data_IF_216747797565
#
_entry.id   IF_216747797565
#
_cell.length_a   1.000
_cell.length_b   1.000
_cell.length_c   1.000
_cell.angle_alpha   90.00
_cell.angle_beta   90.00
_cell.angle_gamma   90.00
#
_symmetry.space_group_name_H-M   'P 1'
#
loop_
_entity.id
_entity.type
_entity.pdbx_description
1 polymer ?
#
# COMPACT_ATOMS: atom_id res chain seq x y z
N UNK A 1 -27.48 11.71 17.88
CA UNK A 1 -26.16 12.28 17.20
C UNK A 1 -25.29 10.79 16.60
N UNK A 2 -25.21 10.81 15.94
CA UNK A 2 -24.84 9.56 14.97
C UNK A 2 -23.10 9.07 15.11
N UNK A 3 -22.62 10.20 15.86
CA UNK A 3 -20.97 10.07 16.53
C UNK A 3 -20.60 9.40 17.83
N UNK A 4 -21.70 9.80 18.59
CA UNK A 4 -21.28 8.64 19.62
C UNK A 4 -21.24 7.07 19.88
N UNK A 5 -22.07 6.63 18.91
CA UNK A 5 -22.13 5.13 18.33
C UNK A 5 -20.42 4.95 17.86
N UNK A 6 -19.52 5.34 17.14
CA UNK A 6 -18.28 5.41 16.60
C UNK A 6 -17.33 5.60 17.58
N UNK A 7 -17.76 6.29 18.63
CA UNK A 7 -16.54 6.36 19.41
C UNK A 7 -16.33 4.56 20.55
N UNK A 8 -17.55 4.33 20.70
CA UNK A 8 -18.16 3.10 21.80
C UNK A 8 -16.83 2.06 21.99
N UNK A 9 -16.11 2.02 20.36
CA UNK A 9 -15.42 0.61 20.05
C UNK A 9 -13.61 1.56 20.48
N UNK A 10 -13.54 2.20 21.46
CA UNK A 10 -12.20 1.87 22.14
C UNK A 10 -12.12 0.95 22.89
N UNK A 11 -11.70 -0.28 22.18
CA UNK A 11 -11.91 -1.81 22.61
C UNK A 11 -10.81 -1.51 24.03
N UNK A 12 -11.66 -1.93 25.41
CA UNK A 12 -11.42 -2.80 26.94
C UNK A 12 -9.69 -2.96 26.51
N UNK A 13 -9.07 -2.45 27.06
CA UNK A 13 -7.33 -3.11 27.15
C UNK A 13 -7.22 -4.70 26.67
N UNK A 14 -7.58 -4.98 26.30
CA UNK A 14 -7.08 -6.27 25.57
C UNK A 14 -6.52 -6.03 24.28
N UNK A 15 -5.16 -6.53 24.87
CA UNK A 15 -3.62 -5.90 23.77
C UNK A 15 -4.33 -7.00 22.75
N UNK A 16 -4.23 -5.94 21.47
CA UNK A 16 -3.76 -6.72 20.01
C UNK A 16 -2.90 -7.54 20.27
N UNK A 17 -2.18 -8.10 20.41
CA UNK A 17 -1.20 -9.11 21.89
C UNK A 17 -2.21 -9.77 22.62
N UNK A 18 -2.08 -11.46 21.86
CA UNK A 18 -3.07 -12.09 22.99
C UNK A 18 -2.08 -11.73 24.43
N UNK A 19 -2.73 -12.85 25.36
CA UNK A 19 -1.88 -12.38 26.91
C UNK A 19 -0.94 -13.25 27.02
N UNK A 20 0.13 -13.32 26.26
CA UNK A 20 1.32 -13.46 25.91
C UNK A 20 2.32 -12.21 26.13
N UNK A 21 3.47 -12.19 27.07
CA UNK A 21 4.48 -11.21 26.60
C UNK A 21 5.08 -11.46 25.36
N UNK A 22 4.36 -10.18 24.89
CA UNK A 22 4.42 -10.07 23.40
C UNK A 22 4.75 -11.61 21.94
N UNK A 23 5.18 -11.28 20.93
CA UNK A 23 5.21 -12.29 19.89
C UNK A 23 4.61 -11.88 18.98
N UNK A 24 4.69 -12.46 17.72
CA UNK A 24 3.62 -12.20 16.66
C UNK A 24 2.44 -12.77 16.73
N UNK A 25 1.76 -11.86 15.77
CA UNK A 25 -0.19 -12.04 15.37
C UNK A 25 -0.23 -13.77 14.93
N UNK A 26 -1.28 -14.21 15.75
CA UNK A 26 -2.06 -15.56 15.11
C UNK A 26 -2.32 -14.97 13.89
N UNK A 27 -2.77 -14.26 13.28
CA UNK A 27 -3.92 -13.92 12.38
C UNK A 27 -3.24 -12.93 12.01
N UNK A 28 -3.46 -11.87 10.32
CA UNK A 28 -3.78 -10.88 9.73
C UNK A 28 -4.59 -10.21 9.90
N UNK A 29 -6.29 -10.58 10.17
CA UNK A 29 -7.57 -9.98 10.32
C UNK A 29 -7.60 -9.64 11.69
N UNK A 30 -8.62 -8.62 11.42
CA UNK A 30 -9.54 -8.41 13.02
C UNK A 30 -9.87 -8.96 13.66
N UNK A 31 -10.22 -8.87 15.17
CA UNK A 31 -10.81 -9.87 15.98
C UNK A 31 -12.53 -10.34 15.34
N UNK A 32 -12.86 -11.47 15.51
CA UNK A 32 -14.48 -11.61 14.84
C UNK A 32 -15.86 -10.68 15.11
N UNK A 33 -15.49 -10.27 16.38
CA UNK A 33 -16.27 -9.17 17.51
C UNK A 33 -16.11 -7.78 16.54
N UNK A 34 -14.93 -7.22 16.12
CA UNK A 34 -14.57 -6.26 15.60
C UNK A 34 -15.28 -6.08 13.68
N UNK A 35 -15.32 -7.59 13.25
CA UNK A 35 -15.41 -7.69 12.40
C UNK A 35 -16.99 -7.56 12.02
N UNK A 36 -17.29 -8.51 12.89
CA UNK A 36 -19.19 -8.56 13.21
C UNK A 36 -19.81 -6.91 13.38
N UNK A 37 -19.10 -6.26 14.69
CA UNK A 37 -19.87 -4.69 14.80
C UNK A 37 -19.66 -4.00 13.37
N UNK A 38 -18.38 -4.30 12.38
CA UNK A 38 -18.33 -3.61 11.11
C UNK A 38 -19.58 -4.02 10.35
N UNK A 39 -19.68 -5.28 9.80
CA UNK A 39 -21.27 -5.63 9.55
C UNK A 39 -22.45 -5.36 10.12
N UNK A 40 -22.45 -5.48 11.19
CA UNK A 40 -23.76 -5.06 12.23
C UNK A 40 -23.99 -3.63 11.72
N UNK A 41 -23.14 -2.88 11.33
CA UNK A 41 -23.14 -1.20 10.89
C UNK A 41 -23.22 -0.64 9.73
N UNK A 42 -22.78 -1.89 8.78
CA UNK A 42 -22.84 -1.51 7.30
C UNK A 42 -24.17 -1.79 7.11
N UNK A 43 -24.88 -2.99 7.76
CA UNK A 43 -26.45 -3.53 7.69
C UNK A 43 -27.13 -2.44 7.80
N UNK A 44 -27.10 -1.27 8.78
CA UNK A 44 -28.20 -0.42 9.02
C UNK A 44 -27.88 1.32 8.64
N UNK A 45 -26.16 1.15 8.15
CA UNK A 45 -26.19 2.63 7.89
C UNK A 45 -25.44 2.51 6.07
N UNK A 46 -26.80 4.00 5.78
CA UNK A 46 -26.17 4.47 4.41
C UNK A 46 -24.67 4.48 4.22
N UNK A 47 -24.34 5.01 4.81
CA UNK A 47 -22.62 5.48 4.76
C UNK A 47 -21.93 5.46 6.39
N UNK A 48 -20.76 4.14 5.68
CA UNK A 48 -20.22 3.42 6.65
C UNK A 48 -18.88 3.65 6.32
N UNK A 49 -17.55 4.16 7.58
CA UNK A 49 -16.89 4.42 7.24
C UNK A 49 -15.62 3.90 8.46
N UNK A 50 -14.40 3.40 8.41
CA UNK A 50 -14.03 2.51 8.92
C UNK A 50 -12.89 3.30 9.21
N UNK A 51 -12.17 3.56 10.70
CA UNK A 51 -11.11 4.03 10.85
C UNK A 51 -9.74 2.68 10.84
N UNK A 52 -9.34 2.22 10.55
CA UNK A 52 -8.41 0.74 11.19
C UNK A 52 -6.97 1.79 11.50
N UNK A 53 -6.66 1.28 13.21
CA UNK A 53 -5.51 1.51 13.43
C UNK A 53 -4.63 0.49 14.09
N UNK A 54 -3.57 0.53 13.08
CA UNK A 54 -2.85 -0.89 13.33
C UNK A 54 -1.44 -0.32 12.94
N UNK A 55 -0.40 -1.15 13.22
CA UNK A 55 0.55 -1.61 12.89
C UNK A 55 1.57 -2.05 11.92
N UNK A 56 0.37 -2.82 11.01
CA UNK A 56 1.09 -4.07 10.02
C UNK A 56 -0.26 -4.20 9.00
N UNK A 57 0.06 -4.77 8.73
CA UNK A 57 -0.95 -4.76 7.56
C UNK A 57 -2.31 -5.74 8.17
N UNK A 58 -3.60 -5.55 7.78
CA UNK A 58 -4.58 -5.83 8.28
C UNK A 58 -5.02 -6.19 7.31
N UNK A 59 -5.58 -8.14 7.09
CA UNK A 59 -6.64 -8.40 5.74
C UNK A 59 -7.99 -7.66 5.95
N UNK A 60 -8.69 -6.88 4.88
CA UNK A 60 -10.14 -6.72 5.10
C UNK A 60 -10.77 -7.43 4.52
N UNK A 61 -11.58 -8.29 5.02
CA UNK A 61 -12.53 -9.05 3.93
C UNK A 61 -13.67 -8.50 3.75
N UNK A 62 -14.17 -7.73 4.71
CA UNK A 62 -15.42 -6.70 5.18
C UNK A 62 -14.99 -5.31 3.91
N UNK A 63 -14.11 -4.85 3.33
CA UNK A 63 -13.78 -3.73 2.72
C UNK A 63 -14.88 -3.25 2.14
N UNK A 64 -15.71 -4.17 1.39
CA UNK A 64 -16.81 -3.97 0.23
C UNK A 64 -18.06 -3.67 0.49
N UNK A 65 -18.46 -3.65 2.53
CA UNK A 65 -19.37 -3.92 2.59
C UNK A 65 -19.61 -2.25 3.20
N UNK A 66 -18.36 -1.48 3.30
CA UNK A 66 -18.56 -0.04 3.79
C UNK A 66 -17.89 0.83 2.66
N UNK A 67 -18.36 2.19 2.85
CA UNK A 67 -18.45 2.81 1.56
C UNK A 67 -17.02 3.68 1.45
N UNK A 68 -16.27 3.34 3.13
CA UNK A 68 -14.54 4.16 3.03
C UNK A 68 -13.47 3.35 4.08
N UNK A 69 -12.60 3.48 3.93
CA UNK A 69 -11.93 2.68 4.80
C UNK A 69 -10.18 3.33 5.04
N UNK A 70 -10.18 3.95 6.44
CA UNK A 70 -8.97 4.86 6.60
C UNK A 70 -8.14 4.46 7.37
N UNK A 71 -6.53 3.97 6.93
CA UNK A 71 -5.63 3.31 7.30
C UNK A 71 -4.89 4.25 8.70
N UNK A 72 -5.31 4.22 9.51
CA UNK A 72 -4.41 5.58 10.59
C UNK A 72 -3.09 5.10 10.71
N UNK A 73 -2.83 3.78 11.34
CA UNK A 73 -1.77 3.56 12.01
C UNK A 73 -1.72 3.70 13.16
N UNK A 74 -0.95 3.77 14.07
CA UNK A 74 -0.54 4.70 15.39
C UNK A 74 -0.24 5.95 15.31
N UNK A 75 -1.10 6.82 15.27
CA UNK A 75 -1.16 8.49 14.75
C UNK A 75 -0.41 9.42 16.21
N UNK A 76 0.03 8.80 16.83
CA UNK A 76 0.53 9.33 17.92
C UNK A 76 -0.41 10.78 18.50
N UNK A 77 0.04 11.55 19.49
CA UNK A 77 -0.55 12.33 19.95
C UNK A 77 -1.61 13.21 19.77
N UNK A 78 -1.54 13.65 18.00
CA UNK A 78 -2.24 14.65 17.13
C UNK A 78 -2.97 13.63 16.37
N UNK A 79 -3.55 12.17 16.78
CA UNK A 79 -3.80 11.28 15.81
C UNK A 79 -5.46 11.49 15.50
N UNK A 80 -6.42 12.11 16.90
CA UNK A 80 -7.40 12.36 16.96
C UNK A 80 -7.91 13.87 15.98
N UNK A 81 -6.55 14.74 15.81
CA UNK A 81 -7.43 16.38 15.23
C UNK A 81 -6.30 15.33 13.87
N UNK A 82 -5.68 14.82 13.48
CA UNK A 82 -5.12 14.65 11.94
C UNK A 82 -6.28 13.97 11.33
N UNK A 83 -7.11 12.72 12.32
CA UNK A 83 -8.44 11.69 11.50
C UNK A 83 -9.36 12.84 11.52
N UNK A 84 -9.95 13.74 12.35
CA UNK A 84 -10.87 14.56 12.37
C UNK A 84 -10.66 15.63 10.88
N UNK A 85 -9.22 16.30 10.47
CA UNK A 85 -9.11 16.97 10.05
C UNK A 85 -9.18 16.40 8.41
N UNK A 86 -8.35 14.81 8.23
CA UNK A 86 -8.54 14.16 7.05
C UNK A 86 -10.57 13.72 7.12
N UNK A 87 -11.12 13.59 7.67
CA UNK A 87 -12.75 12.88 7.44
C UNK A 87 -13.38 14.02 7.41
N UNK A 88 -12.88 16.04 7.73
CA UNK A 88 -13.76 16.71 7.35
C UNK A 88 -13.12 17.53 6.22
N UNK A 89 -12.21 16.61 5.46
CA UNK A 89 -11.52 17.39 4.00
C UNK A 89 -11.35 18.20 4.60
N UNK A 90 -10.37 18.72 5.35
CA UNK A 90 -9.40 19.86 6.08
C UNK A 90 -7.88 19.67 5.49
N UNK A 91 -7.58 18.23 5.70
CA UNK A 91 -6.55 17.48 5.13
C UNK A 91 -6.89 16.68 3.74
N UNK A 92 -5.80 16.61 3.28
CA UNK A 92 -5.77 15.35 2.03
C UNK A 92 -4.93 14.03 2.23
N UNK A 93 -5.65 13.36 2.16
CA UNK A 93 -5.19 11.82 2.00
C UNK A 93 -3.68 11.48 0.87
N UNK A 94 -3.01 11.36 1.63
CA UNK A 94 -1.46 11.33 0.69
C UNK A 94 -0.63 10.35 0.84
N UNK A 95 -1.38 9.47 1.64
CA UNK A 95 -0.26 8.10 2.56
C UNK A 95 -0.06 7.10 1.20
N UNK A 96 0.47 6.39 0.85
CA UNK A 96 0.82 4.92 0.17
C UNK A 96 1.36 4.00 1.10
N UNK A 97 0.46 2.55 0.98
CA UNK A 97 0.75 1.57 1.44
C UNK A 97 2.30 1.41 1.53
N UNK A 98 3.46 0.54 2.47
CA UNK A 98 4.35 0.56 2.01
C UNK A 98 4.76 -1.10 2.27
N UNK A 99 3.24 -1.84 1.65
CA UNK A 99 3.16 -3.39 1.45
C UNK A 99 1.63 -3.28 1.20
N UNK A 100 1.72 -5.00 0.46
CA UNK A 100 0.50 -5.56 -0.04
C UNK A 100 0.17 -6.02 0.85
N UNK A 101 -1.25 -5.89 0.73
CA UNK A 101 -2.28 -6.32 1.80
C UNK A 101 -3.02 -6.99 0.95
N UNK A 102 -3.45 -9.00 1.25
CA UNK A 102 -3.46 -10.10 0.21
C UNK A 102 -5.41 -9.74 0.29
N UNK A 103 -6.05 -10.76 -0.62
CA UNK A 103 -7.11 -11.10 -0.08
C UNK A 103 -7.65 -11.51 1.16
N UNK A 104 -6.32 -13.17 0.83
CA UNK A 104 -6.49 -13.44 1.80
C UNK A 104 -4.94 -13.79 2.35
N UNK A 105 -4.80 -14.80 3.70
CA UNK A 105 -3.98 -14.48 4.79
C UNK A 105 -2.34 -15.55 3.97
N UNK A 106 -3.53 -16.49 3.49
CA UNK A 106 -3.10 -17.69 2.58
C UNK A 106 -2.07 -17.35 1.32
N UNK A 107 -2.95 -16.52 0.76
CA UNK A 107 -1.98 -15.32 -0.50
C UNK A 107 -0.60 -15.30 -0.15
N UNK A 108 -0.24 -15.14 1.26
CA UNK A 108 1.06 -14.75 1.59
C UNK A 108 2.08 -16.46 1.51
N UNK A 109 3.68 -15.71 1.70
CA UNK A 109 4.30 -16.92 2.42
C UNK A 109 3.82 -17.19 3.67
N UNK A 110 4.10 -18.83 3.24
CA UNK A 110 3.83 -19.62 4.85
C UNK A 110 4.61 -19.30 6.27
N UNK A 111 4.10 -18.62 7.14
CA UNK A 111 4.52 -18.44 8.21
C UNK A 111 4.19 -19.45 9.63
N UNK A 112 5.04 -19.81 10.42
CA UNK A 112 5.08 -20.32 11.47
C UNK A 112 5.58 -19.21 12.51
N UNK A 113 4.46 -18.80 13.43
CA UNK A 113 4.65 -17.55 14.23
C UNK A 113 5.79 -18.39 15.43
N UNK A 114 5.49 -19.47 15.91
CA UNK A 114 5.95 -20.62 16.79
C UNK A 114 7.88 -21.40 16.13
N UNK A 115 7.89 -20.69 14.59
CA UNK A 115 8.79 -21.43 14.62
C UNK A 115 10.45 -20.76 15.09
N UNK A 116 11.20 -21.64 15.34
CA UNK A 116 12.59 -21.42 16.19
C UNK A 116 13.85 -20.96 15.00
N UNK A 117 13.31 -21.26 13.65
CA UNK A 117 14.45 -21.14 12.58
C UNK A 117 13.14 -21.23 11.27
N UNK A 118 13.57 -19.74 10.62
CA UNK A 118 12.67 -19.66 9.54
C UNK A 118 13.98 -19.51 8.03
N UNK A 119 13.64 -19.98 7.10
CA UNK A 119 14.49 -19.41 5.62
C UNK A 119 13.20 -18.56 4.74
N UNK A 120 13.75 -16.93 4.10
CA UNK A 120 13.09 -15.98 3.90
C UNK A 120 13.44 -16.43 2.42
N UNK A 121 12.80 -16.61 1.59
CA UNK A 121 12.90 -16.36 0.09
C UNK A 121 12.62 -14.86 -0.61
N UNK A 122 13.41 -14.95 -1.92
CA UNK A 122 13.24 -13.62 -2.63
C UNK A 122 11.84 -13.06 -2.53
N UNK A 123 11.16 -13.75 -3.16
CA UNK A 123 9.64 -13.68 -3.64
C UNK A 123 8.72 -13.39 -1.98
N UNK A 124 8.10 -12.23 -1.76
CA UNK A 124 7.65 -11.85 -0.92
C UNK A 124 6.43 -10.73 -0.60
N UNK A 125 5.17 -10.79 -0.06
CA UNK A 125 4.67 -9.20 -0.29
C UNK A 125 4.13 -9.49 -1.61
N UNK A 126 3.91 -8.22 -2.10
CA UNK A 126 3.27 -7.72 -3.62
C UNK A 126 4.29 -8.64 -4.80
N UNK A 127 5.67 -8.90 -4.17
CA UNK A 127 6.65 -9.90 -5.39
C UNK A 127 6.23 -10.95 -5.08
N UNK A 128 5.89 -11.77 -4.08
CA UNK A 128 5.08 -12.90 -4.02
C UNK A 128 3.53 -13.53 -4.58
N UNK A 129 3.14 -12.31 -4.45
CA UNK A 129 1.53 -12.07 -5.51
C UNK A 129 1.78 -12.12 -6.95
N UNK A 130 2.86 -10.99 -7.41
CA UNK A 130 2.77 -11.30 -8.75
C UNK A 130 3.56 -11.72 -9.15
N UNK A 131 4.26 -12.69 -8.39
CA UNK A 131 4.83 -13.93 -9.52
C UNK A 131 4.17 -15.13 -9.33
N UNK A 132 2.85 -15.13 -8.76
CA UNK A 132 1.79 -16.44 -8.62
C UNK A 132 0.56 -16.30 -9.62
N UNK A 133 0.87 -15.01 -10.06
CA UNK A 133 -0.30 -14.21 -10.64
C UNK A 133 -1.63 -14.08 -9.85
N UNK A 134 -1.08 -13.50 -8.27
CA UNK A 134 -2.21 -12.87 -7.88
C UNK A 134 -2.27 -12.12 -7.31
N UNK A 135 -3.80 -11.18 -7.65
CA UNK A 135 -4.15 -10.10 -7.55
C UNK A 135 -4.02 -9.28 -5.54
N UNK A 136 -3.14 -8.50 -5.44
CA UNK A 136 -3.46 -7.82 -3.90
C UNK A 136 -4.80 -7.30 -3.75
N UNK A 137 -5.94 -7.37 -2.64
CA UNK A 137 -6.48 -6.85 -2.55
C UNK A 137 -6.22 -5.12 -2.24
N UNK A 138 -5.42 -4.50 -1.77
CA UNK A 138 -4.42 -3.24 -1.76
C UNK A 138 -3.18 -3.51 -1.99
N UNK A 139 -2.54 -3.24 -3.33
CA UNK A 139 -1.36 -3.11 -3.87
C UNK A 139 -0.28 -2.14 -3.08
N UNK A 140 1.09 -2.89 -3.19
CA UNK A 140 2.22 -2.05 -2.74
C UNK A 140 2.10 -0.74 -3.21
N UNK A 141 2.10 0.56 -2.28
CA UNK A 141 1.91 1.78 -2.93
C UNK A 141 0.49 2.40 -3.55
N UNK A 142 -0.39 1.27 -3.28
CA UNK A 142 -1.54 1.91 -2.95
C UNK A 142 -2.28 2.88 -1.76
N UNK A 143 -2.84 3.51 -2.88
CA UNK A 143 -3.79 4.88 -1.48
C UNK A 143 -4.38 6.02 -2.19
N UNK A 144 -5.75 5.90 -1.83
CA UNK A 144 -6.69 7.33 -2.06
C UNK A 144 -6.45 8.22 -2.00
N UNK A 145 -7.25 9.65 -2.90
CA UNK A 145 -7.05 11.11 -2.28
C UNK A 145 -8.21 11.34 -2.63
N UNK A 146 -8.69 12.71 -1.98
CA UNK A 146 -9.93 13.02 -2.46
C UNK A 146 -10.20 13.96 -3.57
N UNK A 147 -9.09 14.31 -4.61
CA UNK A 147 -9.49 14.47 -5.98
C UNK A 147 -8.39 13.16 -6.83
N UNK A 148 -8.74 13.44 -7.87
CA UNK A 148 -8.37 12.46 -9.05
C UNK A 148 -7.05 13.20 -9.73
N UNK A 149 -5.91 11.97 -10.06
CA UNK A 149 -4.78 12.16 -11.03
C UNK A 149 -4.66 11.38 -11.89
N UNK A 150 -4.13 11.71 -13.26
CA UNK A 150 -3.70 11.36 -14.21
C UNK A 150 -2.63 11.00 -14.85
N UNK A 151 -1.64 10.03 -15.57
CA UNK A 151 -0.74 10.54 -16.30
C UNK A 151 -0.73 10.48 -17.64
N UNK A 152 0.41 11.29 -18.01
CA UNK A 152 0.15 11.22 -19.79
C UNK A 152 1.52 10.35 -20.06
N UNK A 153 1.96 10.87 -21.51
CA UNK A 153 2.93 9.79 -21.74
C UNK A 153 4.09 10.56 -21.15
N UNK A 154 5.11 8.77 -20.99
CA UNK A 154 6.14 9.31 -19.92
C UNK A 154 7.09 7.75 -20.81
N UNK A 155 8.41 9.03 -21.17
CA UNK A 155 9.77 8.25 -21.57
C UNK A 155 10.81 8.42 -20.76
N UNK A 156 11.69 7.43 -20.93
CA UNK A 156 13.20 7.31 -20.26
C UNK A 156 13.79 8.21 -20.88
N UNK A 157 14.64 9.31 -20.20
CA UNK A 157 15.78 9.78 -20.77
C UNK A 157 16.98 9.56 -19.22
N UNK A 158 18.08 9.26 -20.08
CA UNK A 158 19.01 8.48 -19.22
C UNK A 158 18.73 7.93 -17.95
N UNK A 159 19.30 8.04 -16.66
CA UNK A 159 18.72 7.53 -15.36
C UNK A 159 17.50 7.97 -15.12
N UNK A 160 16.59 8.78 -15.81
CA UNK A 160 15.37 9.30 -14.70
C UNK A 160 14.15 8.67 -16.09
N UNK A 161 13.11 8.67 -15.63
CA UNK A 161 11.38 8.78 -16.13
C UNK A 161 11.13 9.86 -16.04
N UNK A 162 10.45 10.47 -17.24
CA UNK A 162 10.17 11.71 -17.65
C UNK A 162 8.14 11.52 -17.73
N UNK A 163 7.76 12.04 -17.01
CA UNK A 163 6.19 11.97 -17.03
C UNK A 163 5.37 12.77 -16.64
N UNK A 164 4.22 13.54 -17.57
CA UNK A 164 3.40 14.53 -17.04
C UNK A 164 2.59 13.74 -15.61
N UNK A 165 2.17 14.99 -15.38
CA UNK A 165 0.85 14.41 -14.05
C UNK A 165 0.07 15.72 -13.99
N UNK A 166 -0.90 15.38 -14.02
CA UNK A 166 -2.14 16.64 -13.96
C UNK A 166 -2.89 16.01 -13.31
N UNK A 167 -3.52 17.19 -11.89
CA UNK A 167 -4.69 16.51 -10.99
C UNK A 167 -5.94 17.33 -11.70
N UNK A 168 -6.77 16.00 -12.06
CA UNK A 168 -8.01 16.10 -13.01
C UNK A 168 -9.47 16.37 -12.05
N UNK A 169 -9.14 16.57 -10.50
CA UNK A 169 -10.37 16.67 -9.30
C UNK A 169 -10.40 18.22 -9.49
N UNK A 170 -11.47 18.37 -8.63
CA UNK A 170 -12.09 20.03 -8.34
C UNK A 170 -10.98 20.09 -6.98
N UNK A 171 -10.28 19.34 -6.54
CA UNK A 171 -9.27 19.78 -5.53
C UNK A 171 -7.81 20.00 -5.22
N UNK A 172 -6.98 20.64 -4.65
CA UNK A 172 -5.76 20.63 -4.38
C UNK A 172 -5.41 19.34 -3.69
N UNK A 173 -4.54 18.52 -4.14
CA UNK A 173 -4.45 17.45 -3.34
C UNK A 173 -2.55 16.87 -3.69
N UNK A 174 -2.24 15.56 -3.44
CA UNK A 174 -0.89 15.00 -3.47
C UNK A 174 -0.69 13.73 -4.60
N UNK A 175 -0.34 13.44 -5.28
CA UNK A 175 0.22 11.49 -5.17
C UNK A 175 1.79 11.31 -5.28
N UNK A 176 1.51 10.21 -5.66
CA UNK A 176 3.15 9.48 -5.78
C UNK A 176 2.99 8.79 -6.79
N UNK A 177 3.78 9.28 -7.87
CA UNK A 177 4.33 8.19 -9.17
C UNK A 177 5.47 7.59 -8.77
N UNK A 178 5.37 6.27 -9.22
CA UNK A 178 6.03 5.07 -8.81
C UNK A 178 6.34 4.34 -10.53
N UNK A 179 7.74 4.14 -10.40
CA UNK A 179 8.56 3.52 -11.43
C UNK A 179 9.19 2.58 -11.01
N UNK A 180 9.02 1.29 -11.33
CA UNK A 180 9.12 -0.27 -11.16
C UNK A 180 9.68 -0.51 -12.46
N UNK A 181 11.11 -1.13 -12.06
CA UNK A 181 11.97 -1.87 -13.16
C UNK A 181 11.40 -3.65 -13.39
N UNK A 182 12.01 -3.94 -14.47
CA UNK A 182 11.99 -5.29 -14.36
C UNK A 182 13.25 -6.10 -15.51
N UNK A 183 13.64 -7.02 -15.49
CA UNK A 183 14.42 -7.26 -15.98
C UNK A 183 14.31 -8.60 -16.52
N UNK A 184 13.10 -8.76 -18.10
CA UNK A 184 12.88 -9.75 -18.84
C UNK A 184 14.11 -10.54 -19.08
N UNK A 185 13.82 -12.42 -19.68
CA UNK A 185 15.16 -13.32 -19.61
C UNK A 185 16.06 -13.09 -18.63
N UNK A 186 16.04 -12.69 -17.31
CA UNK A 186 16.94 -12.85 -16.52
C UNK A 186 17.09 -14.71 -16.47
N UNK A 187 18.27 -15.21 -15.97
CA UNK A 187 19.01 -16.20 -15.32
C UNK A 187 18.61 -16.40 -14.12
N UNK A 188 18.42 -15.62 -13.01
CA UNK A 188 18.51 -15.84 -11.94
C UNK A 188 16.62 -15.23 -11.61
N UNK A 189 16.31 -16.26 -10.34
CA UNK A 189 15.25 -15.98 -9.79
C UNK A 189 15.15 -14.13 -9.32
N UNK A 190 13.68 -13.59 -9.96
CA UNK A 190 13.61 -12.07 -9.28
C UNK A 190 12.00 -11.47 -8.74
N UNK A 191 11.70 -10.92 -8.31
CA UNK A 191 10.73 -10.00 -8.81
C UNK A 191 10.01 -9.73 -10.02
N UNK A 192 8.91 -10.01 -10.27
CA UNK A 192 8.33 -9.91 -11.73
C UNK A 192 9.09 -8.30 -12.21
N UNK A 193 8.59 -7.38 -10.79
CA UNK A 193 9.06 -6.06 -11.00
C UNK A 193 9.35 -5.57 -9.55
N UNK A 194 9.95 -4.24 -9.67
CA UNK A 194 10.92 -4.06 -8.49
C UNK A 194 10.79 -2.34 -8.28
N UNK A 195 10.33 -1.48 -7.20
CA UNK A 195 10.03 -0.06 -7.32
C UNK A 195 11.59 -0.08 -7.13
N UNK A 196 12.09 1.38 -8.52
CA UNK A 196 13.40 1.53 -8.42
C UNK A 196 13.22 3.31 -8.48
N UNK A 197 12.24 4.14 -8.54
CA UNK A 197 12.26 5.15 -8.65
C UNK A 197 10.58 5.75 -7.96
N UNK A 198 10.65 7.14 -7.44
CA UNK A 198 9.00 7.46 -7.26
C UNK A 198 9.64 9.07 -6.91
N UNK A 199 8.55 9.66 -7.15
CA UNK A 199 8.21 11.13 -6.81
C UNK A 199 6.91 11.23 -6.35
N UNK A 200 6.76 12.52 -5.00
CA UNK A 200 5.53 13.03 -4.61
C UNK A 200 5.37 14.46 -5.23
N UNK A 201 4.18 14.43 -5.67
CA UNK A 201 4.06 15.92 -6.09
C UNK A 201 2.65 16.70 -5.44
N UNK A 202 2.34 17.52 -4.93
CA UNK A 202 1.27 18.58 -4.81
C UNK A 202 1.11 19.22 -5.92
N UNK A 203 -0.16 19.07 -6.42
CA UNK A 203 -0.87 20.16 -7.09
C UNK A 203 -2.24 20.20 -6.78
N UNK A 204 -2.72 21.89 -7.21
CA UNK A 204 -3.89 22.27 -7.34
C UNK A 204 -4.77 21.68 -8.21
N UNK A 205 -6.65 22.28 -7.93
CA UNK A 205 -7.18 21.33 -9.22
C UNK A 205 -6.97 22.05 -10.42
N UNK A 206 -6.75 21.27 -11.48
CA UNK A 206 -6.81 21.32 -12.87
C UNK A 206 -5.33 21.52 -12.84
N UNK A 207 -4.27 21.86 -11.98
CA UNK A 207 -2.62 21.92 -12.02
C UNK A 207 -2.02 20.46 -13.22
N UNK A 208 -1.07 20.69 -13.71
CA UNK A 208 -0.65 20.00 -14.67
C UNK A 208 1.09 20.27 -14.37
N UNK A 209 2.07 18.95 -14.04
CA UNK A 209 3.31 19.26 -14.40
C UNK A 209 4.41 18.51 -14.82
N UNK A 210 5.01 18.64 -15.26
CA UNK A 210 5.97 17.57 -15.35
C UNK A 210 7.53 17.04 -14.58
N UNK A 211 7.03 15.61 -14.33
CA UNK A 211 8.17 14.73 -13.16
C UNK A 211 9.05 14.34 -13.74
N UNK A 212 10.27 14.72 -13.16
CA UNK A 212 11.57 13.83 -13.98
C UNK A 212 11.99 12.75 -12.49
N UNK A 213 11.79 11.71 -12.95
CA UNK A 213 12.11 10.91 -11.75
C UNK A 213 13.48 10.24 -11.45
N UNK A 214 14.20 10.05 -11.00
CA UNK A 214 15.47 9.49 -10.45
C UNK A 214 14.93 7.59 -10.60
N UNK A 215 16.19 7.22 -11.20
CA UNK A 215 16.00 5.52 -11.33
C UNK A 215 16.74 5.03 -10.70
N UNK A 216 16.84 4.43 -9.82
CA UNK A 216 17.89 3.88 -8.96
C UNK A 216 18.17 1.92 -9.81
N UNK A 217 18.97 2.06 -10.64
CA UNK A 217 19.12 0.76 -11.03
C UNK A 217 19.79 -0.15 -9.82
N UNK A 218 20.54 0.15 -9.23
CA UNK A 218 21.04 -0.77 -8.70
C UNK A 218 19.75 -1.97 -7.28
N UNK A 219 18.94 -1.20 -7.31
CA UNK A 219 17.78 -1.81 -6.48
C UNK A 219 17.43 -2.82 -7.78
N UNK A 220 17.70 -3.38 -8.57
CA UNK A 220 17.80 -4.38 -9.48
C UNK A 220 18.77 -5.65 -9.14
N UNK A 221 20.15 -5.13 -8.82
CA UNK A 221 20.98 -6.12 -8.45
C UNK A 221 20.83 -7.17 -7.54
N UNK A 222 21.33 -8.30 -7.96
CA UNK A 222 21.18 -9.48 -6.96
C UNK A 222 22.80 -9.47 -6.33
N UNK A 223 22.32 -10.23 -4.94
CA UNK A 223 22.86 -11.06 -3.91
C UNK A 223 23.33 -12.42 -4.30
N UNK A 224 23.98 -12.84 -4.81
CA UNK A 224 24.52 -14.28 -5.65
C UNK A 224 25.97 -14.75 -4.92
N UNK A 225 25.79 -15.89 -3.72
CA UNK A 225 27.40 -16.17 -3.39
C UNK A 225 28.18 -15.31 -2.55
N UNK A 226 27.10 -14.19 -1.92
CA UNK A 226 27.37 -13.00 -1.21
C UNK A 226 28.33 -11.99 -1.73
N UNK A 227 28.35 -11.78 -3.30
CA UNK A 227 28.65 -10.65 -4.01
C UNK A 227 27.53 -10.33 -4.59
N UNK A 228 27.51 -8.71 -5.08
CA UNK A 228 26.16 -7.91 -5.88
C UNK A 228 26.86 -8.27 -7.35
N UNK A 229 25.64 -8.92 -7.85
CA UNK A 229 25.90 -9.39 -9.57
C UNK A 229 24.80 -8.25 -10.05
N UNK A 230 25.32 -7.54 -11.41
CA UNK A 230 24.84 -6.66 -12.12
C UNK A 230 24.80 -7.01 -13.28
N UNK A 231 23.26 -7.76 -13.69
CA UNK A 231 23.12 -8.36 -14.96
C UNK A 231 23.30 -7.47 -16.20
N UNK A 232 23.55 -7.79 -17.19
CA UNK A 232 23.66 -6.93 -18.76
C UNK A 232 22.40 -6.74 -19.48
N UNK A 233 21.25 -7.86 -18.70
CA UNK A 233 20.66 -7.77 -19.26
C UNK A 233 19.36 -6.55 -19.66
N UNK A 234 18.80 -6.22 -20.54
CA UNK A 234 18.26 -4.95 -20.60
C UNK A 234 16.85 -4.98 -19.53
N UNK A 235 16.57 -3.54 -19.22
CA UNK A 235 15.85 -3.03 -18.01
C UNK A 235 14.37 -2.83 -18.87
N UNK A 236 13.33 -2.98 -18.66
CA UNK A 236 11.80 -2.74 -18.77
C UNK A 236 11.30 -2.08 -17.51
N UNK A 237 11.14 -0.77 -17.63
CA UNK A 237 10.30 0.25 -16.58
C UNK A 237 9.10 0.31 -17.17
N UNK A 238 8.13 0.39 -15.94
CA UNK A 238 6.80 1.04 -15.97
C UNK A 238 6.46 1.85 -15.11
N UNK A 239 5.64 2.60 -15.34
CA UNK A 239 5.03 3.76 -14.70
C UNK A 239 3.85 3.64 -14.06
N UNK A 240 3.16 4.09 -12.76
CA UNK A 240 1.89 4.58 -12.18
C UNK A 240 2.10 4.95 -11.07
N UNK A 241 0.14 4.60 -10.26
CA UNK A 241 0.15 5.06 -8.97
C UNK A 241 0.83 4.00 -7.90
N UNK A 242 0.79 2.64 -8.18
CA UNK A 242 0.79 1.69 -7.41
C UNK A 242 0.95 0.38 -8.26
N UNK A 243 1.64 -0.72 -7.29
CA UNK A 243 2.34 -1.62 -8.12
C UNK A 243 1.22 -2.50 -9.35
N UNK A 244 -0.29 -2.68 -8.81
CA UNK A 244 -0.98 -3.25 -9.98
C UNK A 244 -1.32 -2.12 -10.92
N UNK A 245 -1.33 -1.18 -11.18
CA UNK A 245 -2.18 0.35 -12.13
C UNK A 245 -0.86 0.53 -13.27
N UNK A 246 0.47 -0.33 -12.62
CA UNK A 246 1.56 0.05 -13.88
C UNK A 246 1.64 0.09 -15.00
N UNK A 247 1.59 0.66 -15.93
CA UNK A 247 2.14 0.60 -17.47
C UNK A 247 3.54 0.94 -17.76
N UNK A 248 3.97 0.06 -19.10
CA UNK A 248 5.14 -0.44 -19.74
C UNK A 248 5.24 0.75 -20.51
N UNK A 249 6.51 1.48 -20.35
CA UNK A 249 7.28 2.64 -21.25
C UNK A 249 8.50 2.31 -22.04
#
# INVERSE_FOLDING_TARGET
TQIEAMLAGFGDGGAVAGTSKGGDRASLRLHPEDEQLIADVAAVCDRAVVAVMAGSAVVMPWLEAVDAALMVWYPGSEGGHALADVLLGRAEPGGRLPFAIPHEESDLVDFDRDAETAVYGLLHGQWHLDANGMDAHLPFGHGLGYTSFNLGEAETADDEVVVAVANTGDRAGSTVVQVYGSVPGSTYERPPKRLVGFAKVRLDAGESTELRIPVDRSQLDLRIGGAWVQEGSPVEYSVGFDAATVRRI
#
